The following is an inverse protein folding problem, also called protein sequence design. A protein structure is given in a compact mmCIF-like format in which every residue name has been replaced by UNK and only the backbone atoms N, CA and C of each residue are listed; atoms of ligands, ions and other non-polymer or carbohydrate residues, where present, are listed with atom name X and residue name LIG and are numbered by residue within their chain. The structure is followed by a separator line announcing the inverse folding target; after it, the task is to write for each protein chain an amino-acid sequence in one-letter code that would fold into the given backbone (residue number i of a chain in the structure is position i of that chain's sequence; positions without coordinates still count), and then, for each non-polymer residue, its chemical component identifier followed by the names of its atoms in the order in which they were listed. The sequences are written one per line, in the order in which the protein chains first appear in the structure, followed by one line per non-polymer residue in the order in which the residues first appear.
data_IF_082998085510
#
_entry.id   IF_082998085510
#
_cell.length_a   1.000
_cell.length_b   1.000
_cell.length_c   1.000
_cell.angle_alpha   90.00
_cell.angle_beta   90.00
_cell.angle_gamma   90.00
#
_symmetry.space_group_name_H-M   'P 1'
#
loop_
_entity.id
_entity.type
_entity.pdbx_description
1 polymer ?
#
# COMPACT_ATOMS: atom_id res chain seq x y z
N UNK A 1 33.39 25.35 50.03
CA UNK A 1 33.48 25.20 48.53
C UNK A 1 32.20 25.03 48.22
N UNK A 2 32.24 25.33 47.20
CA UNK A 2 30.81 25.71 46.64
C UNK A 2 30.87 24.74 44.95
N UNK A 3 29.62 23.56 45.01
CA UNK A 3 29.60 22.61 44.28
C UNK A 3 29.16 23.24 42.62
N UNK A 4 29.91 22.63 41.73
CA UNK A 4 29.31 23.02 40.37
C UNK A 4 28.33 21.84 39.53
N UNK A 5 27.16 22.21 39.64
CA UNK A 5 25.91 21.36 39.12
C UNK A 5 26.45 21.53 37.58
N UNK A 6 26.60 20.46 37.00
CA UNK A 6 26.97 19.09 35.42
C UNK A 6 25.30 19.43 35.32
N UNK A 7 25.51 20.22 33.68
CA UNK A 7 24.55 20.57 32.99
C UNK A 7 24.45 19.13 32.08
N UNK A 8 23.15 18.08 32.21
CA UNK A 8 22.92 17.04 31.45
C UNK A 8 22.30 17.83 30.11
N UNK A 9 23.16 17.35 29.15
CA UNK A 9 22.79 17.45 27.53
C UNK A 9 21.82 16.56 27.24
N UNK A 10 20.79 16.93 27.36
CA UNK A 10 19.71 15.85 26.43
C UNK A 10 20.14 15.91 25.12
N UNK A 11 20.22 14.60 24.29
CA UNK A 11 20.16 14.48 22.86
C UNK A 11 19.10 14.37 22.56
N UNK A 12 17.66 14.80 22.32
CA UNK A 12 17.16 14.77 21.43
C UNK A 12 17.23 13.91 20.03
N UNK A 13 17.52 12.79 19.74
CA UNK A 13 17.45 12.22 18.30
C UNK A 13 15.96 12.16 17.90
N UNK A 14 15.87 13.06 16.77
CA UNK A 14 14.72 13.01 15.79
C UNK A 14 14.85 11.91 14.65
N UNK A 15 13.37 11.08 15.10
CA UNK A 15 13.62 9.51 14.18
C UNK A 15 12.81 9.96 13.26
N UNK A 16 12.84 10.94 12.40
CA UNK A 16 11.82 11.19 10.99
C UNK A 16 12.74 10.19 10.13
N UNK A 17 12.26 9.59 9.43
CA UNK A 17 12.59 9.05 8.47
C UNK A 17 12.69 9.80 6.65
N UNK A 18 13.98 10.25 6.48
CA UNK A 18 13.69 10.94 5.44
C UNK A 18 12.54 10.10 4.68
N UNK A 19 11.78 10.39 3.97
CA UNK A 19 10.79 9.87 2.74
C UNK A 19 10.94 10.70 1.90
N UNK A 20 11.84 10.08 0.65
CA UNK A 20 12.70 10.31 -0.44
C UNK A 20 11.04 10.43 -1.24
N UNK A 21 10.50 11.18 -1.41
CA UNK A 21 9.64 11.82 -2.58
C UNK A 21 10.13 11.63 -4.33
N UNK A 22 9.86 10.56 -4.46
CA UNK A 22 9.87 10.03 -5.92
C UNK A 22 9.08 10.77 -6.65
N UNK A 23 9.64 12.05 -7.62
CA UNK A 23 8.97 12.28 -8.29
C UNK A 23 7.98 11.58 -9.22
N UNK A 24 6.67 11.32 -9.22
CA UNK A 24 5.95 10.39 -10.00
C UNK A 24 5.85 11.20 -11.67
N UNK A 25 6.19 10.87 -12.31
CA UNK A 25 5.94 11.75 -13.49
C UNK A 25 4.92 10.52 -14.65
N UNK A 26 3.76 11.20 -14.95
CA UNK A 26 3.03 9.95 -15.83
C UNK A 26 2.68 10.54 -17.09
N UNK A 27 2.48 9.92 -18.09
CA UNK A 27 2.04 10.81 -19.43
C UNK A 27 0.98 10.65 -19.69
N UNK A 28 0.24 11.96 -20.17
CA UNK A 28 -1.15 12.26 -20.76
C UNK A 28 -1.26 11.59 -21.78
N UNK A 29 -2.96 11.30 -22.51
CA UNK A 29 -3.58 10.67 -23.07
C UNK A 29 -2.74 11.49 -24.78
N UNK A 30 -1.81 12.70 -24.98
CA UNK A 30 -1.36 12.85 -26.14
C UNK A 30 -0.18 12.18 -25.70
N UNK A 31 0.18 11.43 -25.15
CA UNK A 31 1.88 11.22 -24.62
C UNK A 31 2.72 12.21 -23.63
N UNK A 32 2.05 13.41 -23.35
CA UNK A 32 2.99 14.79 -22.79
C UNK A 32 3.25 13.91 -21.41
N UNK A 33 4.32 14.52 -20.91
CA UNK A 33 4.84 14.05 -19.35
C UNK A 33 4.16 15.10 -18.65
N UNK A 34 3.17 14.67 -17.49
CA UNK A 34 2.90 15.60 -16.35
C UNK A 34 3.75 15.08 -15.18
N UNK A 35 4.08 16.39 -14.38
CA UNK A 35 4.77 16.35 -13.38
C UNK A 35 4.36 16.96 -12.46
N UNK A 36 3.23 17.84 -12.76
CA UNK A 36 2.26 18.65 -11.39
C UNK A 36 1.37 17.18 -10.79
N UNK A 37 1.33 17.53 -9.28
CA UNK A 37 0.42 16.01 -8.74
C UNK A 37 -0.57 16.27 -8.56
N UNK A 38 -1.16 17.81 -8.41
CA UNK A 38 -2.70 18.00 -9.30
C UNK A 38 -3.77 17.69 -10.26
N UNK A 39 -2.15 17.40 -11.69
CA UNK A 39 -2.76 16.93 -12.70
C UNK A 39 -2.43 15.50 -12.76
N UNK A 40 -1.75 14.89 -12.00
CA UNK A 40 -1.56 13.19 -12.06
C UNK A 40 -2.57 12.99 -11.52
N UNK A 41 -3.09 12.93 -10.35
CA UNK A 41 -4.40 12.95 -9.69
C UNK A 41 -5.36 13.00 -10.95
N UNK A 42 -5.89 14.21 -11.22
CA UNK A 42 -6.97 14.16 -12.34
C UNK A 42 -6.72 13.03 -13.34
N UNK A 43 -5.51 13.14 -13.81
CA UNK A 43 -5.20 11.82 -15.06
C UNK A 43 -5.61 10.41 -14.31
N UNK A 44 -4.80 10.52 -13.51
CA UNK A 44 -5.56 9.24 -12.50
C UNK A 44 -7.12 8.89 -12.74
N UNK A 45 -7.45 9.83 -11.96
CA UNK A 45 -8.97 9.79 -11.51
C UNK A 45 -9.85 9.95 -13.42
N UNK A 46 -9.52 10.27 -14.24
CA UNK A 46 -9.73 10.15 -15.55
C UNK A 46 -9.83 8.68 -15.89
N UNK A 47 -8.67 8.60 -15.70
CA UNK A 47 -8.28 6.82 -16.38
C UNK A 47 -8.79 5.73 -15.69
N UNK A 48 -8.99 5.64 -14.24
CA UNK A 48 -9.65 4.53 -13.63
C UNK A 48 -11.07 4.53 -13.84
N UNK A 49 -11.93 6.45 -14.21
CA UNK A 49 -13.07 6.12 -14.44
C UNK A 49 -13.56 5.68 -16.01
N UNK A 50 -12.83 5.97 -16.61
CA UNK A 50 -12.46 5.24 -18.14
C UNK A 50 -12.60 3.89 -17.67
N UNK A 51 -11.59 3.27 -17.14
CA UNK A 51 -11.13 1.50 -17.16
C UNK A 51 -12.11 0.85 -16.58
N UNK A 52 -12.76 1.66 -15.71
CA UNK A 52 -13.56 1.05 -14.56
C UNK A 52 -15.52 1.08 -15.15
N UNK A 53 -15.83 2.29 -16.14
CA UNK A 53 -17.40 2.20 -16.38
C UNK A 53 -16.99 2.47 -18.34
N UNK A 54 -15.83 1.53 -18.68
CA UNK A 54 -16.17 1.09 -20.16
C UNK A 54 -16.82 -0.34 -19.97
N UNK A 55 -17.66 -0.12 -20.68
CA UNK A 55 -18.53 -1.96 -20.40
C UNK A 55 -17.59 -3.05 -20.69
N UNK A 56 -17.85 -3.77 -20.19
CA UNK A 56 -16.69 -4.57 -20.00
C UNK A 56 -16.65 -5.62 -21.33
N UNK A 57 -15.45 -5.98 -22.27
CA UNK A 57 -15.77 -6.94 -23.11
C UNK A 57 -15.97 -7.86 -22.85
N UNK A 58 -17.33 -8.70 -23.75
CA UNK A 58 -17.93 -9.83 -23.73
C UNK A 58 -16.21 -10.77 -23.05
N UNK A 59 -16.77 -10.84 -21.65
CA UNK A 59 -15.32 -12.25 -21.49
C UNK A 59 -15.42 -13.42 -21.98
N UNK A 60 -14.47 -13.82 -22.87
CA UNK A 60 -14.57 -15.19 -22.76
C UNK A 60 -14.36 -16.02 -22.37
N UNK A 61 -15.07 -16.69 -21.62
CA UNK A 61 -15.56 -17.95 -20.57
C UNK A 61 -14.37 -19.11 -20.79
N UNK A 62 -13.78 -18.75 -21.83
CA UNK A 62 -12.38 -20.04 -22.31
C UNK A 62 -11.40 -19.10 -22.68
N UNK A 63 -11.29 -17.98 -22.25
CA UNK A 63 -10.08 -17.38 -22.37
C UNK A 63 -8.91 -18.05 -21.25
N UNK A 64 -8.67 -18.62 -20.17
CA UNK A 64 -8.42 -18.68 -19.50
C UNK A 64 -7.50 -20.21 -20.18
N UNK A 65 -8.68 -21.49 -21.05
CA UNK A 65 -8.47 -22.32 -21.41
C UNK A 65 -7.00 -22.02 -22.78
N UNK A 66 -7.70 -20.95 -23.02
CA UNK A 66 -6.47 -20.22 -24.29
C UNK A 66 -5.50 -19.68 -24.00
N UNK A 67 -5.23 -19.65 -22.73
CA UNK A 67 -3.94 -18.77 -21.66
C UNK A 67 -2.68 -19.84 -21.76
N UNK A 68 -1.85 -19.70 -22.50
CA UNK A 68 -0.55 -20.78 -22.37
C UNK A 68 -0.78 -20.85 -20.73
N UNK A 69 -0.85 -22.78 -20.52
CA UNK A 69 -1.05 -22.82 -19.23
C UNK A 69 0.66 -23.17 -19.31
N UNK A 70 1.44 -22.62 -18.51
CA UNK A 70 2.44 -22.92 -17.56
C UNK A 70 2.57 -24.54 -17.35
N UNK A 71 3.75 -24.99 -18.02
CA UNK A 71 3.93 -26.53 -17.44
C UNK A 71 3.72 -26.58 -15.99
N UNK A 72 2.56 -27.44 -15.66
CA UNK A 72 3.01 -27.64 -14.12
C UNK A 72 4.24 -28.04 -13.55
N UNK A 73 5.09 -27.36 -12.78
CA UNK A 73 6.15 -27.68 -12.54
C UNK A 73 5.98 -29.22 -11.58
N UNK A 74 6.11 -30.28 -11.95
CA UNK A 74 5.82 -31.37 -11.34
C UNK A 74 7.13 -31.86 -10.47
N UNK A 75 8.27 -31.52 -10.26
CA UNK A 75 9.29 -31.94 -9.33
C UNK A 75 9.25 -30.83 -8.16
N UNK A 76 8.03 -30.16 -7.53
CA UNK A 76 7.82 -29.64 -6.40
C UNK A 76 7.03 -30.84 -5.62
N UNK A 77 6.71 -31.58 -6.04
CA UNK A 77 5.95 -32.47 -4.96
C UNK A 77 6.93 -33.88 -4.47
N UNK A 78 7.86 -33.80 -5.17
CA UNK A 78 9.04 -34.58 -4.63
C UNK A 78 9.81 -34.76 -3.29
N UNK A 79 9.71 -35.47 -2.87
CA UNK A 79 11.41 -35.80 -1.68
C UNK A 79 12.37 -34.38 -1.90
N UNK A 80 12.83 -33.27 -1.53
CA UNK A 80 14.06 -33.49 -1.41
C UNK A 80 15.23 -34.00 -1.27
N UNK A 81 16.20 -33.61 -2.04
CA UNK A 81 17.37 -34.67 -2.40
C UNK A 81 18.38 -33.99 -1.80
N UNK A 82 18.97 -34.81 -1.56
CA UNK A 82 20.70 -34.50 -0.69
C UNK A 82 21.44 -33.37 -1.46
N UNK A 83 21.37 -33.27 -2.41
CA UNK A 83 22.05 -32.10 -2.96
C UNK A 83 21.12 -30.96 -3.39
N UNK A 84 19.94 -31.31 -3.59
CA UNK A 84 19.62 -29.84 -3.44
C UNK A 84 18.77 -29.40 -2.31
N UNK A 85 19.24 -30.27 -1.08
CA UNK A 85 19.62 -29.09 0.22
C UNK A 85 20.73 -28.51 0.47
N UNK A 86 22.28 -29.49 -0.12
CA UNK A 86 23.54 -28.93 -0.62
C UNK A 86 23.32 -27.22 -1.09
N UNK A 87 22.58 -27.28 -2.20
CA UNK A 87 22.47 -26.33 -3.30
C UNK A 87 21.46 -25.32 -2.62
N UNK A 88 20.93 -25.53 -1.83
CA UNK A 88 19.62 -24.45 -1.26
C UNK A 88 20.85 -23.85 -0.31
N UNK A 89 21.57 -24.41 0.74
CA UNK A 89 22.64 -24.10 1.35
C UNK A 89 22.94 -23.15 1.49
N UNK A 90 24.64 -23.65 -0.05
CA UNK A 90 24.94 -22.89 -0.81
C UNK A 90 24.41 -21.29 -1.36
N UNK A 91 23.58 -21.16 -1.39
CA UNK A 91 22.44 -20.10 -2.14
C UNK A 91 22.12 -19.23 -1.32
N UNK A 92 22.12 -19.85 0.07
CA UNK A 92 21.30 -18.73 1.35
C UNK A 92 22.09 -17.32 1.07
N UNK A 93 21.27 -16.62 1.25
CA UNK A 93 21.87 -15.15 1.40
C UNK A 93 23.01 -14.92 2.29
N UNK A 94 23.93 -13.98 2.88
CA UNK A 94 24.45 -13.63 3.79
C UNK A 94 23.97 -12.24 3.84
N UNK A 95 24.53 -12.29 5.46
CA UNK A 95 24.10 -10.82 6.21
C UNK A 95 22.61 -10.83 6.36
N UNK A 96 22.03 -11.67 6.36
CA UNK A 96 20.51 -11.43 6.45
C UNK A 96 20.01 -11.27 7.95
N UNK A 97 19.11 -10.99 8.47
CA UNK A 97 19.12 -10.73 9.76
C UNK A 97 18.49 -12.08 10.13
N UNK A 98 18.67 -12.33 11.37
CA UNK A 98 19.17 -13.56 12.03
C UNK A 98 17.33 -13.98 12.44
N UNK A 99 16.85 -14.98 12.77
CA UNK A 99 15.71 -15.89 12.64
C UNK A 99 15.35 -15.64 14.28
N UNK A 100 14.69 -16.30 14.96
CA UNK A 100 14.21 -16.44 16.60
C UNK A 100 15.09 -17.24 17.18
N UNK A 101 15.93 -18.30 16.05
CA UNK A 101 16.89 -19.35 16.94
C UNK A 101 18.53 -18.60 16.95
N UNK A 102 18.29 -17.46 16.51
CA UNK A 102 20.24 -16.67 16.33
C UNK A 102 20.95 -17.71 15.78
N UNK A 103 20.39 -18.44 14.65
CA UNK A 103 21.60 -19.01 13.81
C UNK A 103 21.68 -17.97 12.66
N UNK A 104 22.84 -17.62 12.30
CA UNK A 104 23.32 -16.66 11.02
C UNK A 104 23.45 -17.79 9.43
N UNK A 105 22.73 -17.19 8.53
CA UNK A 105 22.96 -18.06 7.20
C UNK A 105 24.59 -18.66 7.19
N UNK A 106 25.44 -17.77 7.50
CA UNK A 106 27.08 -17.70 7.51
C UNK A 106 27.18 -18.95 8.43
N UNK A 107 26.76 -19.03 9.50
CA UNK A 107 27.10 -20.37 10.03
C UNK A 107 26.62 -21.72 9.71
N UNK A 108 25.59 -21.58 8.97
CA UNK A 108 24.70 -22.48 8.86
C UNK A 108 25.17 -23.11 7.65
N UNK A 109 25.72 -22.36 6.40
CA UNK A 109 26.65 -22.95 5.86
C UNK A 109 28.35 -23.50 6.02
N UNK A 110 28.80 -22.78 6.68
CA UNK A 110 30.29 -23.14 7.61
C UNK A 110 29.82 -24.76 8.02
N UNK A 111 29.22 -25.01 8.52
CA UNK A 111 29.09 -26.17 9.48
C UNK A 111 28.30 -27.32 8.56
N UNK A 112 26.95 -27.02 7.00
CA UNK A 112 27.34 -28.35 6.43
C UNK A 112 27.88 -28.56 5.72
N UNK A 113 28.91 -27.40 4.61
CA UNK A 113 29.73 -27.36 3.98
C UNK A 113 30.93 -28.43 4.44
N UNK A 114 31.40 -28.69 5.29
CA UNK A 114 32.16 -28.88 5.52
C UNK A 114 32.01 -30.35 6.37
N UNK A 115 30.59 -31.04 6.65
CA UNK A 115 31.04 -31.88 7.22
C UNK A 115 29.55 -32.42 6.54
N UNK A 116 29.71 -33.35 5.50
CA UNK A 116 28.95 -34.35 5.13
C UNK A 116 28.08 -35.35 5.84
N UNK A 117 28.44 -35.80 7.32
CA UNK A 117 27.50 -36.41 8.42
C UNK A 117 26.24 -35.22 8.76
N UNK A 118 26.77 -34.37 9.27
CA UNK A 118 26.27 -33.49 9.57
C UNK A 118 24.76 -33.09 8.51
N UNK A 119 25.18 -32.54 7.26
CA UNK A 119 24.73 -32.27 6.14
C UNK A 119 23.35 -33.78 5.75
N UNK A 120 23.74 -35.20 6.50
CA UNK A 120 22.87 -36.07 5.96
C UNK A 120 21.50 -35.97 7.15
N UNK A 121 22.11 -35.90 7.91
CA UNK A 121 21.15 -35.24 9.99
C UNK A 121 20.46 -34.59 9.34
N UNK A 122 21.00 -33.47 8.90
CA UNK A 122 19.76 -31.82 8.47
C UNK A 122 18.73 -32.27 7.56
N UNK A 123 19.25 -33.21 6.34
CA UNK A 123 18.94 -33.88 5.06
C UNK A 123 17.43 -34.69 5.73
N UNK A 124 17.25 -35.39 7.14
CA UNK A 124 16.66 -36.51 7.23
C UNK A 124 15.55 -35.41 8.04
N UNK A 125 15.98 -34.14 8.97
CA UNK A 125 14.99 -33.49 9.79
C UNK A 125 13.95 -33.22 8.38
N UNK A 126 14.50 -32.52 7.34
CA UNK A 126 14.14 -31.47 6.07
C UNK A 126 12.86 -32.64 5.94
N UNK A 127 13.55 -33.82 5.48
CA UNK A 127 12.70 -34.42 4.24
C UNK A 127 11.46 -35.45 5.99
N UNK A 128 11.49 -35.34 6.82
CA UNK A 128 11.02 -35.76 8.22
C UNK A 128 9.41 -34.70 8.19
N UNK A 129 10.09 -33.37 7.91
CA UNK A 129 8.70 -32.28 8.12
C UNK A 129 8.16 -31.86 6.57
N UNK A 130 9.26 -32.59 5.90
CA UNK A 130 8.57 -32.27 4.48
C UNK A 130 7.06 -33.64 4.28
N UNK A 131 7.55 -35.08 5.05
CA UNK A 131 6.16 -35.98 4.71
C UNK A 131 5.46 -35.81 6.08
N UNK A 132 5.40 -35.10 7.03
CA UNK A 132 4.97 -34.74 7.82
C UNK A 132 3.94 -33.46 7.34
N UNK A 133 4.13 -32.97 6.85
CA UNK A 133 3.28 -31.27 6.43
C UNK A 133 2.98 -30.87 7.46
N UNK A 134 4.01 -31.20 8.78
CA UNK A 134 3.45 -30.04 10.16
C UNK A 134 4.28 -29.03 10.23
N UNK A 135 4.01 -27.96 9.93
CA UNK A 135 4.61 -26.33 10.13
C UNK A 135 4.39 -26.19 11.64
N UNK A 136 5.80 -25.57 11.61
CA UNK A 136 6.23 -25.11 13.14
C UNK A 136 5.10 -24.00 13.67
N UNK A 137 4.54 -24.09 14.96
CA UNK A 137 3.39 -23.55 15.35
C UNK A 137 3.71 -21.64 15.15
N UNK A 138 5.49 -21.37 15.54
CA UNK A 138 5.34 -20.11 15.04
C UNK A 138 5.24 -19.47 13.84
N UNK A 139 5.78 -20.32 12.82
CA UNK A 139 5.72 -20.20 11.41
C UNK A 139 4.12 -20.06 10.95
N UNK A 140 3.42 -20.76 11.68
CA UNK A 140 2.22 -20.48 10.77
C UNK A 140 1.16 -19.14 11.41
N UNK A 141 1.63 -18.94 13.00
CA UNK A 141 1.73 -17.39 13.62
C UNK A 141 1.56 -16.78 12.60
N UNK A 142 3.16 -16.44 12.58
CA UNK A 142 3.91 -15.47 11.70
C UNK A 142 3.45 -15.52 10.07
N UNK A 143 2.92 -16.20 9.33
CA UNK A 143 1.72 -16.14 7.89
C UNK A 143 0.71 -15.91 8.22
N UNK A 144 -0.29 -16.00 9.21
CA UNK A 144 -1.17 -15.33 9.41
C UNK A 144 -1.30 -14.36 9.81
N UNK A 145 -0.48 -13.91 10.92
CA UNK A 145 -0.28 -12.36 11.15
C UNK A 145 0.20 -11.29 10.03
N UNK A 146 1.16 -12.53 9.05
CA UNK A 146 1.46 -11.29 8.00
C UNK A 146 0.30 -11.34 7.01
N UNK A 147 -0.72 -12.09 7.14
CA UNK A 147 -1.84 -11.96 5.98
C UNK A 147 -2.90 -11.36 6.89
N UNK A 148 -2.89 -11.07 7.80
CA UNK A 148 -3.85 -9.87 8.90
C UNK A 148 -3.58 -8.74 8.23
N UNK A 149 -2.23 -8.46 8.53
CA UNK A 149 -1.76 -7.09 8.21
C UNK A 149 -1.50 -6.84 7.05
N UNK A 150 -2.05 -7.67 6.05
CA UNK A 150 -2.32 -7.53 4.26
C UNK A 150 -3.58 -6.96 4.15
N UNK A 151 -4.45 -7.93 4.94
CA UNK A 151 -5.91 -7.54 4.77
C UNK A 151 -6.28 -6.44 5.12
N UNK A 152 -5.82 -5.72 6.61
CA UNK A 152 -6.06 -4.82 7.09
C UNK A 152 -5.50 -3.42 5.92
N UNK A 153 -4.37 -3.73 5.84
CA UNK A 153 -3.84 -2.66 4.38
C UNK A 153 -4.91 -2.91 3.41
N UNK A 154 -5.51 -3.34 2.75
CA UNK A 154 -6.45 -3.44 1.68
C UNK A 154 -7.89 -2.89 2.23
N UNK A 155 -7.96 -3.23 3.65
CA UNK A 155 -9.82 -2.71 3.94
C UNK A 155 -9.32 -1.38 4.14
N UNK A 156 -8.39 -1.10 4.71
CA UNK A 156 -7.85 0.52 4.77
C UNK A 156 -7.73 1.45 3.96
N UNK A 157 -7.36 0.70 2.80
CA UNK A 157 -7.33 1.30 2.01
C UNK A 157 -8.05 1.84 0.78
N UNK A 158 -9.53 0.70 1.15
CA UNK A 158 -10.71 0.36 0.39
C UNK A 158 -11.63 1.47 1.04
N UNK A 159 -11.62 1.50 2.84
CA UNK A 159 -12.47 2.68 3.51
C UNK A 159 -12.08 4.10 3.36
N UNK A 160 -10.56 4.15 3.16
CA UNK A 160 -10.28 5.54 2.53
C UNK A 160 -10.83 6.27 0.88
N UNK A 161 -12.03 5.80 0.53
CA UNK A 161 -12.31 6.65 -0.45
C UNK A 161 -12.53 8.27 -0.44
N UNK A 162 -12.51 9.00 -1.20
CA UNK A 162 -12.39 9.94 -1.52
C UNK A 162 -13.08 11.39 -0.28
N UNK A 163 -12.57 11.55 0.50
CA UNK A 163 -12.98 13.10 1.24
C UNK A 163 -12.74 13.85 0.75
N UNK A 164 -14.44 13.90 0.79
CA UNK A 164 -15.29 15.17 0.24
C UNK A 164 -15.33 16.12 1.16
N UNK A 165 -14.48 17.36 1.23
CA UNK A 165 -13.67 18.56 1.49
C UNK A 165 -14.99 19.34 1.65
N UNK A 166 -15.50 19.57 2.57
CA UNK A 166 -16.98 20.80 2.29
C UNK A 166 -16.18 22.33 2.01
N UNK A 167 -16.74 22.48 1.01
CA UNK A 167 -15.84 23.95 0.94
C UNK A 167 -16.55 24.78 1.76
N UNK A 168 -15.56 25.62 2.88
CA UNK A 168 -16.27 26.61 3.70
C UNK A 168 -16.22 27.77 2.96
N UNK A 169 -17.56 28.13 2.98
CA UNK A 169 -17.82 29.57 2.28
C UNK A 169 -16.76 31.06 2.64
N UNK A 170 -16.67 31.34 1.59
CA UNK A 170 -15.80 32.64 1.70
C UNK A 170 -16.64 34.08 2.19
N UNK A 171 -16.31 34.97 3.50
CA UNK A 171 -16.85 35.94 3.91
C UNK A 171 -16.39 36.93 2.92
N UNK A 172 -17.08 37.65 2.25
CA UNK A 172 -17.18 38.83 1.92
C UNK A 172 -16.49 39.78 2.74
N UNK A 173 -15.76 40.79 2.53
CA UNK A 173 -15.14 41.78 2.83
C UNK A 173 -16.24 42.98 2.89
N UNK A 174 -17.47 43.54 3.77
CA UNK A 174 -17.64 44.43 3.77
C UNK A 174 -16.79 46.11 4.24
N UNK A 175 -17.14 46.78 3.02
CA UNK A 175 -16.54 47.88 3.09
C UNK A 175 -17.79 48.72 3.95
N UNK A 176 -17.21 49.11 5.23
CA UNK A 176 -17.50 50.17 6.02
C UNK A 176 -18.33 51.59 5.12
N UNK A 177 -19.79 51.72 4.90
CA UNK A 177 -20.00 53.24 5.17
C UNK A 177 -20.93 53.18 5.94
N UNK A 178 -21.23 54.35 6.67
CA UNK A 178 -21.67 55.37 7.89
C UNK A 178 -23.33 55.05 7.64
N UNK A 179 -24.38 55.00 9.11
CA UNK A 179 -25.52 54.97 8.62
C UNK A 179 -26.24 56.95 8.46
N UNK A 180 -27.30 56.42 8.20
CA UNK A 180 -28.49 57.79 7.72
C UNK A 180 -29.95 57.17 7.49
N UNK A 181 -30.78 57.51 8.87
CA UNK A 181 -32.16 57.85 8.72
C UNK A 181 -32.80 56.49 7.95
N UNK A 182 -33.88 56.15 8.66
CA UNK A 182 -35.04 55.15 8.25
C UNK A 182 -36.19 56.39 7.69
N UNK A 183 -37.29 55.55 7.65
CA UNK A 183 -38.82 56.13 7.11
C UNK A 183 -38.64 56.22 6.15
N UNK A 184 -39.64 55.98 4.45
CA UNK A 184 -40.18 56.00 3.73
C UNK A 184 -39.68 55.12 2.51
N UNK A 185 -40.06 53.87 2.43
CA UNK A 185 -41.13 53.08 1.09
C UNK A 185 -41.67 51.64 1.34
N UNK A 186 -42.47 51.62 2.06
CA UNK A 186 -43.54 50.38 2.34
C UNK A 186 -44.63 50.43 1.79
N UNK A 187 -44.89 50.92 0.98
CA UNK A 187 -45.40 51.77 -0.11
C UNK A 187 -45.47 51.83 -2.09
N UNK A 188 -45.10 50.65 -2.36
CA UNK A 188 -45.45 50.60 -3.71
C UNK A 188 -44.44 49.49 -4.55
N UNK A 189 -45.66 47.92 -4.89
CA UNK A 189 -45.19 47.22 -5.90
C UNK A 189 -46.01 46.16 -5.37
N UNK A 190 -47.12 45.90 -4.89
CA UNK A 190 -47.91 44.68 -4.81
C UNK A 190 -49.09 45.02 -5.67
N UNK A 191 -48.54 45.25 -6.76
CA UNK A 191 -49.67 45.16 -8.49
C UNK A 191 -48.65 44.92 -9.63
N UNK A 192 -48.76 43.80 -9.27
CA UNK A 192 -48.55 43.08 -11.06
C UNK A 192 -48.87 41.75 -11.24
N UNK A 193 -49.25 41.13 -10.10
CA UNK A 193 -50.13 39.31 -10.79
C UNK A 193 -50.90 39.44 -11.68
N UNK A 194 -50.96 38.90 -12.56
CA UNK A 194 -52.26 38.99 -13.98
C UNK A 194 -51.77 39.37 -15.15
N UNK A 195 -50.62 38.98 -15.74
CA UNK A 195 -50.82 39.14 -17.35
C UNK A 195 -49.45 38.02 -17.94
N UNK A 196 -50.12 36.91 -17.77
CA UNK A 196 -49.36 35.72 -19.38
C UNK A 196 -50.18 34.35 -18.83
N UNK A 197 -50.98 34.61 -18.89
CA UNK A 197 -51.99 32.68 -19.56
C UNK A 197 -52.52 33.08 -20.42
N UNK A 198 -52.33 32.75 -21.86
CA UNK A 198 -53.28 32.34 -23.03
C UNK A 198 -52.77 30.57 -23.13
N UNK A 199 -53.84 29.97 -23.09
CA UNK A 199 -53.51 28.75 -24.29
C UNK A 199 -54.33 29.08 -25.79
N UNK A 200 -53.70 28.31 -26.44
CA UNK A 200 -54.37 27.95 -27.78
C UNK A 200 -53.78 26.86 -28.88
#
# INVERSE_FOLDING_TARGET
MRGVPATERQHHIDVEGKRSFTSQNIKDEDGKVLRNPTFIRQRWARWSHKLLNTKSPTIDLHAADKAKRWPTCVPLDDIPSLLEIEEAVREMANRKAVGPDDLPAELIKLFLDGDQGLLREFHAIVVDVWQTGDVPQQEAEASAKRQRARQAEAESTAISGPTRKRAGEAAVGGKKRRPGTAVEASRAAEAALVANYVPG
#
